data_IF_236995223046
#
_entry.id   IF_236995223046
#
_cell.length_a   1.000
_cell.length_b   1.000
_cell.length_c   1.000
_cell.angle_alpha   90.00
_cell.angle_beta   90.00
_cell.angle_gamma   90.00
#
_symmetry.space_group_name_H-M   'P 1'
#
loop_
_entity.id
_entity.type
_entity.pdbx_description
1 polymer ?
#
# COMPACT_ATOMS: atom_id res chain seq x y z
N UNK A 1 -16.74 18.40 -10.38
CA UNK A 1 -17.40 17.24 -9.12
C UNK A 1 -16.48 16.98 -8.94
N UNK A 2 -15.79 16.83 -7.13
CA UNK A 2 -14.68 16.87 -6.55
C UNK A 2 -14.56 15.19 -6.46
N UNK A 3 -13.26 14.97 -7.05
CA UNK A 3 -12.68 13.26 -6.85
C UNK A 3 -12.89 13.17 -5.62
N UNK A 4 -13.98 11.56 -5.03
CA UNK A 4 -13.22 11.25 -3.86
C UNK A 4 -11.98 10.42 -3.98
N UNK A 5 -11.15 10.34 -3.51
CA UNK A 5 -10.04 9.47 -2.74
C UNK A 5 -10.23 8.87 -1.53
N UNK A 6 -10.02 7.36 -1.55
CA UNK A 6 -10.08 6.31 -0.10
C UNK A 6 -8.86 6.09 -0.24
N UNK A 7 -8.14 6.32 1.09
CA UNK A 7 -7.13 5.82 1.76
C UNK A 7 -7.20 5.17 2.61
N UNK A 8 -6.71 3.47 3.08
CA UNK A 8 -6.29 2.88 3.82
C UNK A 8 -5.13 3.09 4.73
N UNK A 9 -4.62 3.06 6.04
CA UNK A 9 -3.62 3.01 6.94
C UNK A 9 -3.10 4.93 6.22
N UNK A 10 -4.37 5.72 6.72
CA UNK A 10 -4.36 6.89 6.91
C UNK A 10 -3.96 7.63 8.00
N UNK A 11 -3.55 6.76 8.76
CA UNK A 11 -3.25 7.82 10.35
C UNK A 11 -1.47 7.96 10.65
N UNK A 12 -0.86 7.25 9.90
CA UNK A 12 1.04 7.91 9.43
C UNK A 12 1.23 7.21 8.54
N UNK A 13 2.70 7.90 8.35
CA UNK A 13 3.76 7.09 6.81
C UNK A 13 3.03 7.64 5.71
N UNK A 14 3.43 6.66 4.51
CA UNK A 14 2.61 7.27 3.40
C UNK A 14 1.25 7.23 3.22
N UNK A 15 0.23 6.83 3.94
CA UNK A 15 -0.96 7.10 3.90
C UNK A 15 -1.71 8.00 4.24
N UNK A 16 -0.92 8.66 5.23
CA UNK A 16 -1.04 10.11 6.06
C UNK A 16 -0.17 11.09 4.75
N UNK A 17 0.87 11.03 4.69
CA UNK A 17 1.68 11.83 3.49
C UNK A 17 0.78 11.80 2.14
N UNK A 18 0.62 11.03 1.50
CA UNK A 18 -0.73 10.50 0.26
C UNK A 18 -1.88 11.59 0.44
N UNK A 19 -2.52 11.43 1.80
CA UNK A 19 -4.23 12.14 2.42
C UNK A 19 -3.91 13.44 2.63
N UNK A 20 -2.60 14.24 3.04
CA UNK A 20 -2.45 15.38 3.35
C UNK A 20 -1.97 15.91 1.65
N UNK A 21 -1.17 15.76 1.10
CA UNK A 21 -1.49 15.73 -0.24
C UNK A 21 -2.22 15.95 -1.40
N UNK A 22 -3.05 14.64 -1.04
CA UNK A 22 -4.48 15.15 -2.02
C UNK A 22 -5.42 16.19 -1.78
N UNK A 23 -5.42 16.48 0.02
CA UNK A 23 -6.22 17.47 0.39
C UNK A 23 -5.73 18.76 0.00
N UNK A 24 -4.14 19.05 -0.44
CA UNK A 24 -3.79 20.00 -0.90
C UNK A 24 -4.29 20.15 -2.41
N UNK A 25 -4.50 19.71 -2.87
CA UNK A 25 -4.79 19.29 -4.45
C UNK A 25 -6.41 19.50 -4.70
N UNK A 26 -6.96 19.72 -3.39
CA UNK A 26 -8.67 19.85 -2.90
C UNK A 26 -9.44 18.74 -3.53
N UNK A 27 -8.55 17.62 -3.54
CA UNK A 27 -9.92 16.48 -3.00
C UNK A 27 -10.40 15.88 -1.84
N UNK A 28 -11.71 15.12 -2.19
CA UNK A 28 -11.92 14.72 -1.10
C UNK A 28 -11.62 13.64 -0.44
N UNK A 29 -11.33 13.75 0.59
CA UNK A 29 -10.32 12.54 1.16
C UNK A 29 -11.33 11.58 2.18
N UNK A 30 -11.74 10.25 1.79
CA UNK A 30 -11.59 9.63 3.20
C UNK A 30 -10.30 8.80 3.69
N UNK A 31 -10.39 8.91 4.69
CA UNK A 31 -8.97 8.49 5.21
C UNK A 31 -9.72 7.66 6.67
N UNK A 32 -8.91 5.82 5.68
CA UNK A 32 -9.03 4.81 7.06
C UNK A 32 -8.06 4.42 7.61
N UNK A 33 -8.57 4.68 9.15
CA UNK A 33 -7.56 3.49 9.92
C UNK A 33 -8.14 3.42 11.24
N UNK A 34 -7.18 2.64 12.15
CA UNK A 34 -7.41 2.49 13.78
C UNK A 34 -7.59 3.44 14.88
N UNK A 35 -6.37 4.27 14.49
CA UNK A 35 -5.80 5.36 15.51
C UNK A 35 -7.02 6.76 15.19
N UNK A 36 -8.25 6.52 15.93
CA UNK A 36 -9.35 7.75 15.71
C UNK A 36 -8.44 9.22 16.27
N UNK A 37 -7.90 9.33 16.97
CA UNK A 37 -7.19 10.48 17.63
C UNK A 37 -6.66 11.11 16.53
N UNK A 38 -5.56 10.34 15.78
CA UNK A 38 -4.53 10.64 14.85
C UNK A 38 -5.91 10.80 13.10
N UNK A 39 -6.37 10.48 13.15
CA UNK A 39 -7.55 10.61 12.06
C UNK A 39 -8.56 12.15 12.53
N UNK A 40 -8.77 12.16 13.60
CA UNK A 40 -9.22 13.36 14.39
C UNK A 40 -8.60 14.81 14.10
N UNK A 41 -6.93 14.82 14.44
CA UNK A 41 -5.97 15.73 14.02
C UNK A 41 -5.72 16.07 12.31
N UNK A 42 -5.59 14.87 11.96
CA UNK A 42 -5.31 15.27 10.60
C UNK A 42 -7.02 15.93 10.03
N UNK A 43 -7.86 15.52 10.62
CA UNK A 43 -9.23 16.13 9.92
C UNK A 43 -8.98 17.93 10.15
N UNK A 44 -8.92 17.87 11.57
CA UNK A 44 -8.67 19.66 11.95
C UNK A 44 -7.69 20.24 10.98
N UNK A 45 -6.71 19.56 10.75
CA UNK A 45 -6.07 20.09 9.64
C UNK A 45 -6.08 20.44 8.52
N UNK A 46 -7.25 19.31 8.09
CA UNK A 46 -7.29 19.41 6.73
C UNK A 46 -8.73 19.05 6.77
N UNK A 47 -9.81 20.19 6.46
CA UNK A 47 -11.41 19.40 6.58
C UNK A 47 -11.73 18.73 5.41
N UNK A 48 -11.35 18.95 4.22
CA UNK A 48 -11.35 17.89 3.24
C UNK A 48 -11.17 16.38 3.65
N UNK A 49 -10.16 16.10 4.55
CA UNK A 49 -10.24 14.27 4.56
C UNK A 49 -11.39 14.36 5.92
N UNK A 50 -12.19 13.54 5.09
CA UNK A 50 -12.75 12.78 6.52
C UNK A 50 -12.37 11.07 6.67
N UNK A 51 -12.21 11.50 8.28
CA UNK A 51 -11.81 10.69 8.82
C UNK A 51 -12.67 9.34 9.76
N UNK A 52 -12.60 8.38 9.23
CA UNK A 52 -13.39 7.12 9.04
C UNK A 52 -12.04 5.78 9.89
N UNK A 53 -13.26 5.69 11.54
CA UNK A 53 -12.28 4.78 12.33
C UNK A 53 -12.64 3.43 12.06
N UNK A 54 -11.74 2.19 11.45
CA UNK A 54 -11.98 1.11 11.01
C UNK A 54 -10.90 0.47 11.18
N UNK A 55 -10.75 -1.14 11.53
CA UNK A 55 -9.97 -2.16 11.62
C UNK A 55 -9.55 -3.07 10.49
N UNK A 56 -9.32 -2.54 9.48
CA UNK A 56 -8.49 -3.32 8.62
C UNK A 56 -8.77 -5.04 7.99
N UNK A 57 -8.68 -5.41 9.23
CA UNK A 57 -8.76 -6.67 8.83
C UNK A 57 -10.29 -7.22 9.75
N UNK A 58 -11.27 -6.52 9.99
CA UNK A 58 -12.67 -6.73 10.40
C UNK A 58 -13.24 -6.13 9.26
N UNK A 59 -13.74 -6.75 8.30
CA UNK A 59 -14.91 -7.13 7.04
C UNK A 59 -15.66 -5.90 7.04
N UNK A 60 -16.46 -6.57 8.45
CA UNK A 60 -17.83 -5.81 8.70
C UNK A 60 -17.35 -4.32 8.93
N UNK A 61 -16.44 -3.53 9.60
CA UNK A 61 -15.91 -2.59 9.66
C UNK A 61 -15.74 -1.66 8.39
N UNK A 62 -14.50 -2.62 7.51
CA UNK A 62 -14.40 -2.16 6.37
C UNK A 62 -15.77 -1.27 5.61
N UNK A 63 -16.51 -2.31 5.27
CA UNK A 63 -17.60 -2.37 5.01
C UNK A 63 -18.36 -0.91 5.48
N UNK A 64 -18.66 -0.84 6.50
CA UNK A 64 -19.49 -0.24 7.09
C UNK A 64 -18.82 1.42 7.14
N UNK A 65 -17.98 1.36 6.86
CA UNK A 65 -16.80 3.05 6.99
C UNK A 65 -16.72 3.33 5.52
N UNK A 66 -16.37 2.50 4.52
CA UNK A 66 -16.56 2.69 3.11
C UNK A 66 -18.00 3.47 2.85
N UNK A 67 -19.62 2.73 3.62
CA UNK A 67 -20.89 2.90 2.86
C UNK A 67 -21.34 3.87 3.81
N UNK A 68 -20.37 4.35 4.61
CA UNK A 68 -20.74 5.73 5.68
C UNK A 68 -19.69 7.29 4.81
N UNK A 69 -18.68 6.74 4.10
CA UNK A 69 -17.67 8.02 3.19
C UNK A 69 -18.52 8.03 2.03
N UNK A 70 -18.95 7.00 0.92
CA UNK A 70 -20.09 7.22 -0.07
C UNK A 70 -21.41 7.96 0.13
N UNK A 71 -21.58 7.75 1.68
CA UNK A 71 -22.73 8.49 1.79
C UNK A 71 -22.09 10.49 1.85
N UNK A 72 -20.91 10.42 2.40
CA UNK A 72 -20.63 11.89 2.13
C UNK A 72 -19.77 12.69 1.25
N UNK A 73 -18.97 11.28 0.58
CA UNK A 73 -18.25 12.14 -0.95
C UNK A 73 -18.95 11.80 -2.08
N UNK A 74 -20.09 10.93 -1.89
CA UNK A 74 -20.16 10.07 -3.08
C UNK A 74 -19.35 8.93 -3.47
N UNK A 75 -19.79 8.22 -4.78
CA UNK A 75 -19.00 7.00 -4.80
C UNK A 75 -17.63 7.37 -5.09
N UNK A 76 -17.21 6.34 -4.57
CA UNK A 76 -15.19 6.03 -4.50
C UNK A 76 -14.58 6.46 -6.29
N UNK A 77 -13.64 7.15 -6.75
CA UNK A 77 -13.37 7.52 -7.74
C UNK A 77 -11.81 6.76 -7.40
N UNK A 78 -11.17 6.97 -6.54
CA UNK A 78 -9.96 6.05 -6.34
C UNK A 78 -9.53 5.43 -5.02
N UNK A 79 -8.98 4.36 -4.63
CA UNK A 79 -9.20 3.20 -3.76
C UNK A 79 -7.71 3.46 -3.61
N UNK A 80 -6.86 4.33 -2.54
CA UNK A 80 -5.49 3.38 -2.47
C UNK A 80 -5.51 2.68 -1.26
N UNK A 81 -5.05 1.69 -1.49
CA UNK A 81 -4.83 0.10 -0.38
C UNK A 81 -3.68 -0.10 0.28
N UNK A 82 -3.43 1.11 0.86
CA UNK A 82 -1.69 1.30 1.42
C UNK A 82 -1.97 0.47 2.64
N UNK A 83 -2.91 0.53 3.73
CA UNK A 83 -2.56 -0.12 4.80
C UNK A 83 -1.74 -1.18 5.30
N UNK A 84 -1.02 -1.49 5.84
CA UNK A 84 -0.12 -2.66 6.33
C UNK A 84 0.72 -2.67 7.12
N UNK A 85 0.90 -3.58 7.41
CA UNK A 85 2.21 -3.76 8.50
C UNK A 85 3.38 -4.68 8.33
N UNK A 86 4.65 -3.92 9.53
CA UNK A 86 6.05 -4.50 8.42
C UNK A 86 6.72 -5.20 9.84
N UNK A 87 6.71 -6.57 10.13
CA UNK A 87 7.73 -6.68 11.34
C UNK A 87 9.29 -7.93 10.71
N UNK A 88 10.68 -7.08 10.65
CA UNK A 88 11.29 -8.14 10.81
C UNK A 88 11.25 -9.50 11.40
N UNK A 89 11.44 -10.97 10.61
CA UNK A 89 11.58 -11.70 11.34
C UNK A 89 12.44 -12.82 11.65
N UNK A 90 12.80 -13.45 12.14
CA UNK A 90 14.00 -14.86 12.43
C UNK A 90 13.70 -16.08 12.04
N UNK A 91 13.66 -16.35 11.18
CA UNK A 91 13.60 -17.57 10.30
C UNK A 91 14.02 -18.84 11.67
N UNK A 92 14.63 -18.32 12.10
CA UNK A 92 15.08 -19.29 13.41
C UNK A 92 14.32 -19.53 14.60
N UNK A 93 13.65 -18.89 14.60
CA UNK A 93 12.48 -18.55 16.02
C UNK A 93 11.28 -18.42 14.90
N UNK A 94 10.14 -19.59 14.80
CA UNK A 94 9.05 -18.85 13.86
C UNK A 94 7.78 -18.38 14.83
N UNK A 95 7.06 -17.52 14.74
CA UNK A 95 5.74 -17.34 15.37
C UNK A 95 4.70 -17.20 14.31
N UNK A 96 4.29 -18.24 14.20
CA UNK A 96 2.88 -18.18 13.33
C UNK A 96 1.77 -17.14 13.57
N UNK A 97 1.90 -16.52 14.42
CA UNK A 97 0.26 -15.33 15.13
C UNK A 97 1.41 -13.72 13.90
N UNK A 98 2.57 -14.10 13.58
CA UNK A 98 3.21 -12.60 13.23
C UNK A 98 3.10 -13.14 11.99
N UNK A 99 3.28 -13.88 11.82
CA UNK A 99 2.70 -14.36 9.32
C UNK A 99 1.32 -14.02 9.50
N UNK A 100 0.31 -14.85 9.97
CA UNK A 100 -1.42 -14.61 9.99
C UNK A 100 -1.70 -12.90 10.74
N UNK A 101 -1.15 -12.10 11.35
CA UNK A 101 -1.04 -10.98 11.57
C UNK A 101 -0.80 -10.43 10.27
N UNK A 102 0.32 -10.38 9.94
CA UNK A 102 0.61 -9.43 8.55
C UNK A 102 -0.14 -9.89 7.11
N UNK A 103 -0.45 -11.53 6.91
CA UNK A 103 -1.50 -12.02 6.23
C UNK A 103 -2.98 -11.06 6.33
N UNK A 104 -3.25 -10.97 7.31
CA UNK A 104 -4.95 -10.36 7.48
C UNK A 104 -4.83 -9.34 7.13
N UNK A 105 -3.37 -8.15 7.40
CA UNK A 105 -3.45 -6.89 7.47
C UNK A 105 -2.91 -6.56 5.52
N UNK A 106 -2.30 -7.16 5.50
CA UNK A 106 -1.36 -6.45 4.14
C UNK A 106 -2.18 -7.23 2.70
N UNK A 107 -2.39 -8.18 3.15
CA UNK A 107 -4.03 -8.90 2.13
C UNK A 107 -5.36 -9.13 2.44
N UNK A 108 -5.93 -9.55 2.78
CA UNK A 108 -6.83 -9.67 3.41
C UNK A 108 -7.95 -8.19 3.87
N UNK A 109 -6.90 -7.46 4.34
CA UNK A 109 -7.61 -5.99 4.37
C UNK A 109 -7.75 -5.42 3.17
N UNK A 110 -6.88 -5.42 2.53
CA UNK A 110 -6.84 -4.80 0.76
C UNK A 110 -8.21 -6.03 0.23
N UNK A 111 -8.44 -6.78 0.44
CA UNK A 111 -9.87 -7.87 -0.18
C UNK A 111 -11.00 -7.70 0.42
N UNK A 112 -11.36 -7.16 1.53
CA UNK A 112 -12.43 -6.31 1.95
C UNK A 112 -12.80 -5.16 1.53
N UNK A 113 -11.39 -4.29 1.27
CA UNK A 113 -11.56 -3.09 1.00
C UNK A 113 -12.32 -3.12 -0.55
N UNK A 114 -11.62 -3.90 -1.60
CA UNK A 114 -12.19 -4.72 -2.60
C UNK A 114 -13.47 -4.87 -3.01
N UNK A 115 -14.11 -5.85 -2.29
CA UNK A 115 -15.18 -6.72 -1.81
C UNK A 115 -16.27 -5.17 -2.23
N UNK A 116 -15.98 -4.12 -1.34
CA UNK A 116 -16.72 -3.11 -1.00
C UNK A 116 -16.27 -2.18 -1.81
N UNK A 117 -15.61 -1.69 -2.96
CA UNK A 117 -15.50 -0.72 -3.66
C UNK A 117 -15.62 -1.06 -5.02
N UNK A 118 -15.59 -1.91 -5.95
CA UNK A 118 -15.43 -2.89 -6.71
C UNK A 118 -16.72 -2.77 -7.31
N UNK A 119 -18.08 -3.18 -7.09
CA UNK A 119 -19.08 -3.39 -7.41
C UNK A 119 -20.01 -1.81 -7.89
N UNK A 120 -19.97 -1.20 -6.98
CA UNK A 120 -20.36 0.35 -7.52
C UNK A 120 -19.37 0.79 -8.56
N UNK A 121 -18.18 0.63 -8.72
CA UNK A 121 -17.13 0.64 -9.91
C UNK A 121 -17.45 0.00 -11.10
N UNK A 122 -17.63 -1.03 -10.84
CA UNK A 122 -18.17 -1.96 -12.46
C UNK A 122 -19.22 -1.33 -12.79
N UNK A 123 -20.37 -1.07 -11.66
CA UNK A 123 -21.44 -0.67 -12.17
C UNK A 123 -21.70 0.47 -13.31
N UNK A 124 -20.50 1.71 -12.45
CA UNK A 124 -20.81 3.10 -13.27
C UNK A 124 -19.71 2.53 -14.39
N UNK A 125 -18.84 1.93 -14.54
CA UNK A 125 -18.34 1.72 -15.87
C UNK A 125 -16.59 2.69 -15.44
N UNK A 126 -16.14 2.74 -14.06
CA UNK A 126 -15.14 3.84 -13.86
C UNK A 126 -14.86 3.61 -12.77
N UNK A 127 -13.68 3.66 -12.05
CA UNK A 127 -12.61 4.08 -10.99
C UNK A 127 -10.95 3.31 -11.20
N UNK A 128 -10.52 3.66 -10.34
CA UNK A 128 -9.38 3.62 -10.15
C UNK A 128 -8.72 2.44 -8.66
N UNK A 129 -8.30 1.77 -8.61
CA UNK A 129 -7.95 0.84 -7.65
C UNK A 129 -6.43 1.07 -7.45
N UNK A 130 -5.23 1.54 -6.37
CA UNK A 130 -4.10 1.91 -6.08
C UNK A 130 -3.65 0.16 -5.07
N UNK A 131 -3.20 -0.40 -5.02
CA UNK A 131 -2.46 -1.40 -4.19
C UNK A 131 -1.09 -1.20 -3.73
N UNK A 132 -1.04 -1.00 -2.04
CA UNK A 132 0.22 -0.78 -1.93
C UNK A 132 0.93 -2.50 -1.95
N UNK A 133 2.02 -2.38 -2.77
CA UNK A 133 2.85 -3.75 -2.97
C UNK A 133 4.32 -3.17 -2.20
N UNK A 134 4.99 -3.65 -2.39
CA UNK A 134 6.34 -3.52 -1.82
C UNK A 134 7.92 -4.10 -2.69
N UNK A 135 8.89 -3.60 -3.16
CA UNK A 135 9.81 -4.59 -3.83
C UNK A 135 10.42 -5.32 -2.80
N UNK A 136 10.02 -5.94 -1.42
CA UNK A 136 10.13 -6.97 -0.86
C UNK A 136 9.10 -8.04 -1.26
N UNK A 137 7.77 -7.68 -2.31
CA UNK A 137 7.14 -8.81 -3.14
C UNK A 137 7.94 -9.30 -4.35
N UNK A 138 9.32 -8.74 -5.02
CA UNK A 138 9.86 -9.35 -6.08
C UNK A 138 10.14 -10.52 -5.96
N UNK A 139 11.26 -10.70 -4.60
CA UNK A 139 11.83 -11.65 -4.11
C UNK A 139 11.98 -11.90 -2.71
N UNK A 140 12.55 -12.89 -2.16
CA UNK A 140 12.94 -12.82 -1.40
C UNK A 140 13.96 -12.36 -0.37
N UNK A 141 13.75 -11.77 0.40
CA UNK A 141 14.80 -10.88 1.49
C UNK A 141 14.87 -11.14 2.29
N UNK A 142 16.80 -11.43 3.02
CA UNK A 142 16.72 -11.60 4.79
C UNK A 142 15.22 -11.05 5.40
N UNK A 143 15.32 -11.67 6.41
CA UNK A 143 14.42 -11.14 7.49
C UNK A 143 13.04 -10.82 7.19
N UNK A 144 12.50 -11.27 5.98
CA UNK A 144 11.72 -10.70 5.32
C UNK A 144 10.63 -11.74 4.96
N UNK A 145 10.27 -12.76 6.13
CA UNK A 145 9.85 -14.05 5.72
C UNK A 145 8.31 -13.73 5.85
N UNK A 146 7.53 -12.67 7.22
CA UNK A 146 6.47 -12.90 7.19
C UNK A 146 6.04 -11.56 6.46
N UNK A 147 6.79 -10.42 6.14
CA UNK A 147 6.60 -9.39 5.32
C UNK A 147 6.36 -10.02 3.49
N UNK A 148 7.65 -10.44 3.48
CA UNK A 148 7.54 -10.38 1.72
C UNK A 148 6.54 -11.07 1.43
N UNK A 149 6.33 -12.48 1.40
CA UNK A 149 5.29 -13.23 1.02
C UNK A 149 3.80 -12.41 0.55
N UNK A 150 3.29 -12.17 1.81
CA UNK A 150 2.19 -11.07 1.63
C UNK A 150 1.97 -9.98 0.42
N UNK A 151 3.49 -9.37 0.43
CA UNK A 151 3.02 -8.35 -0.45
C UNK A 151 3.59 -9.24 -2.32
N UNK A 152 4.48 -10.57 -2.40
CA UNK A 152 3.93 -11.30 -3.23
C UNK A 152 2.62 -11.43 -3.85
N UNK A 153 1.72 -11.90 -2.81
CA UNK A 153 0.59 -12.02 -2.89
C UNK A 153 -0.27 -10.97 -3.33
N UNK A 154 0.23 -9.62 -3.26
CA UNK A 154 -0.01 -8.18 -3.77
C UNK A 154 -0.09 -8.17 -4.83
N UNK A 155 1.40 -8.17 -4.92
CA UNK A 155 2.18 -8.43 -6.68
C UNK A 155 0.92 -8.74 -7.38
N UNK A 156 0.60 -10.34 -7.01
CA UNK A 156 -0.17 -11.29 -7.83
C UNK A 156 -1.61 -10.80 -8.08
N UNK A 157 -2.14 -10.48 -6.83
CA UNK A 157 -3.58 -10.28 -6.74
C UNK A 157 -3.77 -8.76 -7.91
N UNK A 158 -2.87 -7.76 -8.01
CA UNK A 158 -3.09 -7.22 -8.61
C UNK A 158 -2.90 -7.23 -10.16
N UNK A 159 -2.17 -7.82 -10.83
CA UNK A 159 -2.13 -8.41 -12.04
C UNK A 159 -3.50 -8.99 -12.59
N UNK A 160 -3.85 -9.74 -11.45
CA UNK A 160 -4.85 -10.68 -11.65
C UNK A 160 -6.22 -9.50 -11.99
N UNK A 161 -6.65 -8.73 -10.89
CA UNK A 161 -7.06 -7.46 -11.15
C UNK A 161 -7.54 -6.96 -12.35
N UNK A 162 -5.73 -6.51 -12.69
CA UNK A 162 -5.67 -5.52 -13.79
C UNK A 162 -6.51 -6.18 -15.18
N UNK A 163 -6.41 -7.77 -15.40
CA UNK A 163 -6.86 -8.33 -16.14
C UNK A 163 -8.38 -8.42 -16.05
N UNK A 164 -9.22 -8.86 -14.87
CA UNK A 164 -10.63 -8.96 -14.68
C UNK A 164 -11.32 -7.42 -14.64
N UNK A 165 -10.70 -6.26 -14.18
CA UNK A 165 -11.35 -5.12 -14.32
C UNK A 165 -10.93 -4.19 -15.43
N UNK A 166 -9.84 -4.36 -16.36
CA UNK A 166 -9.85 -3.70 -17.39
C UNK A 166 -10.97 -3.27 -18.69
N UNK A 167 -11.77 -4.64 -19.00
CA UNK A 167 -12.62 -4.56 -19.80
C UNK A 167 -14.12 -3.77 -19.00
N UNK A 168 -14.09 -3.51 -17.80
CA UNK A 168 -14.84 -2.81 -17.08
C UNK A 168 -14.59 -0.97 -17.19
N UNK A 169 -13.51 -0.80 -17.54
CA UNK A 169 -12.87 0.43 -17.05
C UNK A 169 -12.24 0.76 -16.16
N UNK A 170 -12.61 -0.29 -15.46
CA UNK A 170 -11.71 0.61 -14.07
C UNK A 170 -9.84 0.08 -14.34
N UNK A 171 -9.47 1.05 -13.58
CA UNK A 171 -7.78 1.26 -13.55
C UNK A 171 -7.13 0.76 -12.84
N UNK A 172 -6.24 0.04 -12.94
CA UNK A 172 -5.88 -1.06 -11.36
C UNK A 172 -3.90 -0.44 -11.51
N UNK A 173 -3.00 -0.44 -10.84
CA UNK A 173 -2.04 -0.19 -10.43
C UNK A 173 -1.20 -0.66 -9.14
N UNK A 174 -0.49 -0.94 -9.14
CA UNK A 174 0.25 -1.51 -8.16
C UNK A 174 1.40 -0.41 -7.41
N UNK A 175 1.55 0.48 -6.35
CA UNK A 175 2.76 0.83 -5.96
C UNK A 175 4.04 0.12 -5.30
N UNK A 176 5.35 0.32 -5.74
CA UNK A 176 5.92 -0.44 -5.34
C UNK A 176 7.00 0.77 -4.54
N UNK A 177 6.95 0.90 -3.09
CA UNK A 177 7.84 1.43 -2.60
C UNK A 177 8.78 0.51 -2.44
N UNK A 178 10.36 1.13 -2.59
CA UNK A 178 11.54 0.62 -1.98
C UNK A 178 11.59 1.39 -0.11
N UNK A 179 12.93 2.00 0.03
CA UNK A 179 12.97 2.34 1.50
C UNK A 179 11.97 3.80 1.97
N UNK A 180 11.19 3.78 2.64
CA UNK A 180 10.76 5.32 3.09
C UNK A 180 10.42 5.34 4.35
N UNK A 181 11.71 6.72 4.77
CA UNK A 181 10.88 6.70 6.12
C UNK A 181 9.76 6.87 6.80
N UNK A 182 9.64 5.82 7.47
CA UNK A 182 7.89 5.97 8.08
C UNK A 182 8.63 5.35 10.04
N UNK A 183 7.15 5.55 10.41
CA UNK A 183 7.15 4.61 11.73
C UNK A 183 7.59 2.76 11.91
N UNK A 184 7.15 2.41 10.67
CA UNK A 184 7.37 1.09 10.28
C UNK A 184 9.09 0.78 9.69
N UNK A 185 9.14 1.85 9.18
CA UNK A 185 10.86 1.26 8.92
C UNK A 185 12.08 1.78 9.80
N UNK A 186 11.47 2.65 10.55
CA UNK A 186 12.36 2.81 11.93
C UNK A 186 12.74 1.75 12.97
N UNK A 187 12.17 0.65 13.04
CA UNK A 187 12.64 -1.07 13.69
C UNK A 187 13.87 -1.60 12.60
N UNK A 188 14.54 -0.63 11.58
CA UNK A 188 15.43 -1.47 10.57
C UNK A 188 16.62 -0.89 12.04
N UNK A 189 17.39 -2.08 11.53
CA UNK A 189 19.20 -2.17 12.09
C UNK A 189 20.19 -2.29 11.19
N UNK A 190 19.93 -2.03 9.59
CA UNK A 190 20.61 -1.71 8.88
C UNK A 190 20.28 -0.91 8.04
N UNK A 191 21.48 -0.37 7.46
CA UNK A 191 21.15 0.52 6.04
C UNK A 191 20.10 0.69 4.83
N UNK A 192 19.22 1.26 4.80
CA UNK A 192 18.27 1.60 3.95
C UNK A 192 19.03 1.99 2.52
N UNK A 193 19.45 1.97 1.81
CA UNK A 193 19.59 2.48 0.59
C UNK A 193 18.69 3.28 -0.18
N UNK A 194 18.84 4.51 -0.74
CA UNK A 194 18.09 5.20 -1.33
C UNK A 194 16.68 6.11 -0.96
N UNK A 195 16.76 5.72 0.57
CA UNK A 195 15.15 6.08 1.16
C UNK A 195 14.74 7.07 1.03
N UNK A 196 13.70 7.33 0.99
CA UNK A 196 13.37 9.00 0.90
C UNK A 196 12.20 9.24 2.12
N UNK A 197 12.05 10.43 2.18
CA UNK A 197 10.94 10.63 3.14
C UNK A 197 9.66 10.54 2.88
N UNK A 198 8.42 9.65 3.79
CA UNK A 198 7.16 9.71 3.24
C UNK A 198 6.41 11.06 2.60
N UNK A 199 7.15 12.21 2.24
CA UNK A 199 6.39 13.29 1.77
C UNK A 199 6.43 13.14 0.16
N UNK A 200 8.24 12.67 -0.01
CA UNK A 200 8.41 13.13 -1.51
C UNK A 200 7.73 11.55 -1.87
N UNK A 201 7.80 10.62 -1.22
CA UNK A 201 7.10 9.26 -1.74
C UNK A 201 5.48 9.51 -2.29
N UNK A 202 4.62 10.36 -1.12
CA UNK A 202 3.54 11.04 -1.60
C UNK A 202 3.31 11.63 -2.71
N UNK A 203 4.30 12.51 -2.90
CA UNK A 203 3.93 13.41 -3.71
C UNK A 203 4.20 12.88 -5.03
N UNK A 204 5.34 12.01 -5.29
CA UNK A 204 6.20 11.22 -6.60
C UNK A 204 4.97 9.82 -6.77
N UNK A 205 4.35 9.83 -5.88
CA UNK A 205 2.97 8.29 -5.95
C UNK A 205 1.75 9.29 -6.92
N UNK A 206 1.22 10.41 -6.09
CA UNK A 206 0.29 11.15 -6.35
C UNK A 206 0.77 11.56 -8.18
N UNK A 207 1.71 11.70 -8.82
CA UNK A 207 1.91 12.48 -9.75
C UNK A 207 1.81 11.21 -10.92
N UNK A 208 2.19 9.64 -10.22
CA UNK A 208 2.32 8.65 -11.17
C UNK A 208 0.52 8.03 -10.89
N UNK A 209 -0.15 8.11 -10.33
CA UNK A 209 -1.50 7.68 -10.19
C UNK A 209 -2.21 8.34 -11.76
N UNK A 210 -1.42 9.59 -12.03
CA UNK A 210 -2.24 9.88 -13.33
C UNK A 210 -1.88 9.24 -14.64
N UNK A 211 -1.35 8.19 -14.63
CA UNK A 211 -0.11 7.87 -15.79
C UNK A 211 -0.69 6.11 -15.70
N UNK A 212 -0.35 5.76 -17.45
CA UNK A 212 -1.33 4.70 -17.85
C UNK A 212 -0.42 3.78 -17.21
N UNK A 213 0.54 3.83 -16.18
CA UNK A 213 1.66 2.70 -16.50
C UNK A 213 1.12 2.17 -14.93
N UNK A 214 0.78 0.35 -15.11
CA UNK A 214 0.64 -0.53 -14.17
C UNK A 214 1.17 0.01 -13.21
N UNK A 215 2.47 -0.28 -13.17
CA UNK A 215 3.28 0.06 -11.78
C UNK A 215 3.38 1.40 -11.49
N UNK A 216 3.97 2.02 -10.47
CA UNK A 216 4.14 3.38 -9.35
C UNK A 216 4.92 2.96 -9.15
N UNK A 217 6.66 3.19 -9.33
CA UNK A 217 7.90 2.87 -8.43
C UNK A 217 8.27 4.12 -8.00
N UNK A 218 8.78 4.01 -6.43
CA UNK A 218 9.11 5.08 -6.00
C UNK A 218 9.89 4.58 -4.59
N UNK A 219 11.47 5.01 -4.80
CA UNK A 219 11.73 5.76 -5.50
C UNK A 219 12.10 4.89 -7.09
N UNK A 220 12.17 5.58 -8.38
CA UNK A 220 12.21 4.95 -9.53
C UNK A 220 13.80 4.85 -9.87
N UNK A 221 14.53 4.65 -9.55
CA UNK A 221 15.99 3.97 -9.16
C UNK A 221 16.01 3.16 -8.54
N UNK A 222 15.71 2.88 -7.20
CA UNK A 222 15.87 2.17 -6.52
C UNK A 222 15.19 1.05 -6.78
N UNK A 223 13.80 0.85 -7.59
CA UNK A 223 12.69 -0.01 -8.03
C UNK A 223 13.57 -0.41 -8.92
N UNK A 224 14.10 0.15 -10.04
CA UNK A 224 14.64 -0.13 -11.30
C UNK A 224 15.84 -1.17 -10.97
N UNK A 225 16.49 -1.00 -9.91
CA UNK A 225 17.88 -1.43 -9.42
C UNK A 225 17.26 -3.18 -8.77
N UNK A 226 15.91 -3.10 -8.39
CA UNK A 226 15.66 -4.09 -7.25
C UNK A 226 15.09 -4.97 -8.98
N UNK A 227 14.49 -4.48 -9.80
CA UNK A 227 13.67 -5.40 -10.62
C UNK A 227 14.70 -6.47 -11.65
N UNK A 228 15.73 -5.25 -12.34
CA UNK A 228 17.24 -5.86 -12.09
C UNK A 228 17.56 -7.18 -11.22
N UNK A 229 18.12 -6.96 -10.06
CA UNK A 229 18.36 -7.64 -9.46
C UNK A 229 17.45 -9.16 -9.97
N UNK A 230 16.18 -8.61 -9.52
CA UNK A 230 14.92 -10.10 -9.88
C UNK A 230 15.41 -10.83 -11.01
N UNK A 231 16.19 -10.14 -12.28
CA UNK A 231 16.20 -11.14 -13.45
C UNK A 231 17.61 -12.12 -12.96
N UNK A 232 17.81 -11.71 -12.01
CA UNK A 232 19.17 -12.74 -11.91
C UNK A 232 18.90 -14.45 -11.75
N UNK A 233 19.29 -15.34 -12.30
CA UNK A 233 19.64 -16.75 -11.94
C UNK A 233 19.48 -16.95 -10.63
N UNK A 234 18.21 -17.94 -9.79
CA UNK A 234 18.27 -17.85 -8.51
C UNK A 234 18.83 -18.01 -7.63
N UNK A 235 20.48 -18.74 -8.06
CA UNK A 235 21.40 -19.22 -7.35
C UNK A 235 22.08 -17.63 -7.09
N UNK A 236 22.43 -17.49 -8.30
CA UNK A 236 23.18 -16.15 -8.09
C UNK A 236 22.44 -14.62 -7.43
N UNK A 237 21.38 -14.59 -7.64
CA UNK A 237 20.64 -13.82 -6.83
C UNK A 237 20.88 -13.91 -5.76
N UNK A 238 20.29 -15.40 -4.33
CA UNK A 238 20.30 -15.80 -3.37
C UNK A 238 21.99 -15.35 -2.62
N UNK A 239 22.98 -15.90 -3.31
CA UNK A 239 24.29 -15.61 -3.11
C UNK A 239 24.72 -14.09 -3.35
N UNK A 240 24.41 -13.01 -4.38
CA UNK A 240 24.79 -11.84 -4.12
C UNK A 240 23.84 -11.16 -2.92
N UNK A 241 23.01 -11.52 -2.39
CA UNK A 241 21.87 -10.58 -1.66
C UNK A 241 22.20 -11.36 -0.26
N UNK A 242 22.71 -12.15 -0.11
CA UNK A 242 23.54 -13.05 1.31
C UNK A 242 24.41 -12.40 1.73
N UNK A 243 25.18 -11.94 0.39
CA UNK A 243 26.87 -11.68 0.36
C UNK A 243 26.81 -9.99 0.98
N UNK A 244 26.17 -9.40 0.39
CA UNK A 244 25.38 -7.60 0.19
C UNK A 244 24.76 -7.24 2.03
N UNK A 245 24.29 -8.41 2.10
CA UNK A 245 23.26 -8.03 3.91
C UNK A 245 24.01 -8.80 4.88
N UNK A 246 25.33 -9.78 4.60
CA UNK A 246 26.17 -10.23 5.84
C UNK A 246 25.34 -11.40 5.88
N UNK A 247 24.63 -12.26 5.17
CA UNK A 247 24.18 -13.62 5.58
C UNK A 247 24.79 -14.79 4.96
N UNK A 248 26.26 -14.55 4.50
CA UNK A 248 27.05 -15.44 4.08
C UNK A 248 27.93 -15.63 5.32
N UNK A 249 28.57 -16.62 5.66
CA UNK A 249 29.65 -16.69 6.10
C UNK A 249 30.96 -17.36 5.62
#
# INVERSE_FOLDING_TARGET
>A
VTQHLLITGASSGIGEAIARHAADNHLNVTAIARRSDRLASLHDEYPHIHPETADITDKKQVAAAIARAIKVHGPVDCAILNAGIYQPVDATHIDSDVFDAHMSVNYSGIVYCLESVIPAMVERGSGHIAVMGSTAGYRGLPRSAAYGPTKAAVQNLAECLYFDLNPHXIKVQIINPGFIETEATAVNDFEMPDIITAEVAARDIFAQLKSDRFEIAVPRGFVAKMKLLRLLPLKTYLKLVAHKTGHLT
#
